data_IF_392518293292
#
_entry.id   IF_392518293292
#
_cell.length_a   1.000
_cell.length_b   1.000
_cell.length_c   1.000
_cell.angle_alpha   90.00
_cell.angle_beta   90.00
_cell.angle_gamma   90.00
#
_symmetry.space_group_name_H-M   'P 1'
#
loop_
_entity.id
_entity.type
_entity.pdbx_description
1 polymer ?
#
# COMPACT_ATOMS: atom_id res chain seq x y z
N UNK A 1 -2.05 13.47 -11.84
CA UNK A 1 -2.75 12.32 -12.04
C UNK A 1 -3.87 12.73 -10.58
N UNK A 2 -5.17 12.68 -10.41
CA UNK A 2 -5.94 12.46 -9.45
C UNK A 2 -5.58 11.62 -8.23
N UNK A 3 -4.92 11.41 -7.79
CA UNK A 3 -4.53 10.40 -6.91
C UNK A 3 -5.47 10.85 -5.83
N UNK A 4 -6.25 9.87 -5.32
CA UNK A 4 -7.30 9.96 -4.38
C UNK A 4 -6.74 9.12 -3.07
N UNK A 5 -7.44 9.61 -1.95
CA UNK A 5 -7.73 8.82 -0.69
C UNK A 5 -8.54 7.43 -0.70
N UNK A 6 -8.03 6.08 -0.12
CA UNK A 6 -8.59 4.87 -0.27
C UNK A 6 -8.61 5.26 1.44
N UNK A 7 -9.83 4.46 2.20
CA UNK A 7 -9.77 4.54 3.58
C UNK A 7 -10.97 3.27 4.09
N UNK A 8 -10.18 2.36 4.98
CA UNK A 8 -11.22 1.51 5.72
C UNK A 8 -11.06 2.34 7.09
N UNK A 9 -12.60 2.29 7.49
CA UNK A 9 -13.21 3.30 8.66
C UNK A 9 -12.92 2.10 9.90
N UNK A 10 -12.87 2.48 11.28
CA UNK A 10 -12.47 1.39 12.28
C UNK A 10 -13.77 0.67 12.68
N UNK A 11 -15.53 0.93 12.13
CA UNK A 11 -16.30 0.08 12.18
C UNK A 11 -16.06 -0.73 10.63
N UNK A 12 -15.71 -0.28 9.82
CA UNK A 12 -15.19 -1.57 8.89
C UNK A 12 -14.60 -2.40 9.16
N UNK A 13 -12.95 -1.89 9.84
CA UNK A 13 -12.31 -2.68 10.46
C UNK A 13 -13.02 -4.21 10.95
N UNK A 14 -13.87 -3.96 12.19
CA UNK A 14 -15.03 -4.30 12.82
C UNK A 14 -15.50 -5.92 12.09
N UNK A 15 -16.23 -5.19 10.80
CA UNK A 15 -16.69 -5.90 10.01
C UNK A 15 -15.82 -6.92 9.47
N UNK A 16 -14.82 -6.34 8.88
CA UNK A 16 -13.59 -7.35 7.99
C UNK A 16 -12.92 -8.60 9.01
N UNK A 17 -12.83 -8.13 10.48
CA UNK A 17 -12.35 -9.14 11.40
C UNK A 17 -13.44 -10.16 11.26
N UNK A 18 -14.46 -9.54 11.56
CA UNK A 18 -15.70 -10.48 12.21
C UNK A 18 -16.25 -11.41 10.72
N UNK A 19 -16.25 -11.12 9.67
CA UNK A 19 -16.79 -11.49 8.09
C UNK A 19 -15.63 -12.20 7.36
N UNK A 20 -14.15 -12.13 7.88
CA UNK A 20 -13.73 -12.67 6.86
C UNK A 20 -12.98 -13.72 7.85
N UNK A 21 -13.10 -15.19 7.13
CA UNK A 21 -12.49 -16.46 8.08
C UNK A 21 -10.37 -16.31 7.93
N UNK A 22 -10.62 -16.39 8.99
CA UNK A 22 -8.66 -16.56 8.88
C UNK A 22 -8.00 -17.74 7.82
N UNK A 23 -7.46 -17.76 7.07
CA UNK A 23 -7.07 -18.86 6.08
C UNK A 23 -5.87 -19.39 6.75
N UNK A 24 -5.99 -20.68 6.99
CA UNK A 24 -5.19 -21.29 7.97
C UNK A 24 -3.49 -21.73 7.08
N UNK A 25 -3.93 -21.44 5.35
CA UNK A 25 -3.40 -21.76 4.49
C UNK A 25 -1.81 -20.85 4.53
N UNK A 26 -2.13 -19.55 5.54
CA UNK A 26 -1.40 -17.86 5.50
C UNK A 26 -0.54 -17.52 6.49
N UNK A 27 0.49 -17.61 6.93
CA UNK A 27 1.14 -17.27 8.08
C UNK A 27 1.46 -15.40 7.88
N UNK A 28 0.59 -14.96 8.56
CA UNK A 28 1.54 -13.53 8.29
C UNK A 28 2.27 -13.23 9.85
N UNK A 29 4.22 -13.03 9.28
CA UNK A 29 4.58 -12.04 10.17
C UNK A 29 5.44 -11.21 10.35
N UNK A 30 5.48 -10.40 11.23
CA UNK A 30 5.58 -9.06 11.58
C UNK A 30 6.96 -9.30 11.51
N UNK A 31 7.95 -8.76 10.59
CA UNK A 31 9.31 -8.45 10.11
C UNK A 31 9.50 -7.47 8.93
N UNK A 32 11.05 -6.58 9.48
CA UNK A 32 11.48 -5.84 8.33
C UNK A 32 12.41 -6.72 7.65
N UNK A 33 11.73 -7.63 6.41
CA UNK A 33 13.01 -7.91 5.55
C UNK A 33 12.79 -7.30 3.68
N UNK A 34 14.16 -6.65 3.80
CA UNK A 34 14.23 -5.95 2.73
C UNK A 34 14.55 -6.76 1.48
N UNK A 35 15.38 -8.23 2.00
CA UNK A 35 15.31 -8.89 0.20
C UNK A 35 13.95 -9.68 -0.13
N UNK A 36 13.46 -10.15 0.97
CA UNK A 36 12.09 -11.08 0.64
C UNK A 36 11.12 -9.83 0.07
N UNK A 37 10.96 -8.67 0.56
CA UNK A 37 10.56 -7.38 -0.01
C UNK A 37 10.57 -6.93 -1.18
N UNK A 38 11.69 -7.15 -1.56
CA UNK A 38 12.35 -7.03 -2.75
C UNK A 38 11.68 -8.42 -4.18
N UNK A 39 12.48 -9.17 -3.33
CA UNK A 39 11.78 -10.30 -4.34
C UNK A 39 10.36 -10.60 -4.47
N UNK A 40 9.47 -10.09 -3.57
CA UNK A 40 7.75 -10.57 -3.70
C UNK A 40 7.69 -9.11 -4.99
N UNK A 41 7.91 -8.03 -4.27
CA UNK A 41 7.88 -6.81 -5.66
C UNK A 41 8.41 -6.95 -7.29
N UNK A 42 9.75 -8.06 -7.39
CA UNK A 42 10.28 -8.63 -8.32
C UNK A 42 8.73 -9.30 -9.14
N UNK A 43 8.62 -10.10 -8.44
CA UNK A 43 7.61 -11.36 -8.92
C UNK A 43 6.38 -10.77 -9.01
N UNK A 44 5.79 -10.55 -7.97
CA UNK A 44 4.34 -9.90 -7.74
C UNK A 44 3.96 -8.46 -8.25
N UNK A 45 5.03 -7.34 -8.65
CA UNK A 45 4.89 -6.24 -8.77
C UNK A 45 3.32 -5.43 -9.70
N UNK A 46 3.26 -4.65 -9.48
CA UNK A 46 2.50 -4.83 -10.54
C UNK A 46 3.24 -4.24 -12.10
N UNK A 47 2.67 -4.79 -13.00
CA UNK A 47 3.56 -4.49 -14.24
C UNK A 47 3.16 -3.24 -15.06
N UNK A 48 3.57 -1.96 -14.70
CA UNK A 48 3.55 -0.45 -15.05
C UNK A 48 5.32 -0.18 -15.86
N UNK A 49 4.98 0.55 -17.10
CA UNK A 49 6.17 0.99 -17.48
C UNK A 49 6.65 1.96 -16.42
N UNK A 50 6.21 3.16 -15.27
CA UNK A 50 6.42 3.92 -14.55
C UNK A 50 6.20 3.32 -13.32
N UNK A 51 7.11 3.65 -12.37
CA UNK A 51 6.97 2.80 -11.15
C UNK A 51 8.31 3.25 -10.51
N UNK A 52 7.82 3.32 -9.00
CA UNK A 52 8.87 3.46 -8.27
C UNK A 52 10.39 2.62 -8.48
N UNK A 53 11.53 2.78 -8.68
CA UNK A 53 12.57 1.80 -8.11
C UNK A 53 12.58 1.35 -7.34
N UNK A 54 12.64 0.54 -6.49
CA UNK A 54 12.81 -0.62 -5.20
C UNK A 54 14.17 -0.90 -5.00
N UNK A 55 15.06 -0.16 -4.69
CA UNK A 55 16.75 -0.48 -4.41
C UNK A 55 16.51 -0.87 -3.03
N UNK A 56 17.72 -2.01 -2.74
CA UNK A 56 17.80 -2.26 -1.06
C UNK A 56 18.09 -0.76 -0.27
N UNK A 57 19.08 -0.09 -0.94
CA UNK A 57 19.21 1.34 -0.57
C UNK A 57 18.37 2.57 -0.31
N UNK A 58 17.29 2.32 -1.30
CA UNK A 58 16.27 3.02 -1.15
C UNK A 58 15.00 2.70 0.13
N UNK A 59 14.78 1.25 0.22
CA UNK A 59 14.03 0.72 1.24
C UNK A 59 14.81 1.33 2.82
N UNK A 60 15.79 0.73 2.77
CA UNK A 60 16.60 0.64 3.90
C UNK A 60 16.69 2.22 4.47
N UNK A 61 16.74 3.23 3.63
CA UNK A 61 16.90 4.74 4.05
C UNK A 61 15.37 5.55 4.19
N UNK A 62 14.52 4.83 3.53
CA UNK A 62 12.95 5.00 3.70
C UNK A 62 12.36 4.61 4.85
N UNK A 63 12.74 3.30 5.18
CA UNK A 63 12.37 2.45 6.44
C UNK A 63 13.43 3.25 7.93
N UNK A 64 14.20 3.31 7.74
CA UNK A 64 15.35 4.06 8.60
C UNK A 64 14.79 5.39 9.26
N UNK A 65 13.83 6.57 8.46
CA UNK A 65 13.51 7.33 8.69
C UNK A 65 12.84 7.60 10.27
N UNK A 66 13.88 8.30 11.46
CA UNK A 66 13.12 8.15 12.49
C UNK A 66 11.45 8.84 13.00
N UNK A 67 11.49 9.68 12.15
CA UNK A 67 9.42 9.98 12.14
C UNK A 67 8.52 9.41 12.42
N UNK A 68 8.68 8.36 11.77
CA UNK A 68 7.88 6.98 11.88
C UNK A 68 8.04 6.10 12.34
N UNK A 69 7.54 5.20 13.07
CA UNK A 69 8.02 3.30 13.09
C UNK A 69 7.15 2.75 12.44
N UNK A 70 7.91 2.17 11.07
CA UNK A 70 7.61 1.52 10.16
C UNK A 70 7.29 0.10 10.72
N UNK A 71 6.32 -0.57 10.72
CA UNK A 71 6.05 -2.08 10.38
C UNK A 71 5.70 -2.79 9.52
N UNK A 72 6.64 -3.33 8.89
CA UNK A 72 6.08 -4.77 8.35
C UNK A 72 5.64 -6.01 8.18
N UNK A 73 4.79 -6.38 7.51
CA UNK A 73 3.92 -7.28 7.67
C UNK A 73 4.06 -8.54 6.20
N UNK A 74 4.51 -9.73 6.21
CA UNK A 74 5.02 -10.97 5.29
C UNK A 74 4.03 -11.98 5.42
N UNK A 75 3.34 -11.82 4.39
CA UNK A 75 2.46 -13.36 4.32
C UNK A 75 3.34 -14.28 3.99
N UNK A 76 3.01 -15.60 4.12
CA UNK A 76 3.86 -16.81 3.71
C UNK A 76 2.28 -17.84 3.76
N UNK A 77 3.00 -18.20 2.25
CA UNK A 77 2.32 -19.48 2.03
C UNK A 77 3.37 -20.90 2.10
N UNK A 78 3.17 -21.91 3.52
CA UNK A 78 4.04 -22.49 3.57
C UNK A 78 5.49 -21.56 3.95
N UNK A 79 6.52 -22.22 3.42
CA UNK A 79 7.97 -21.14 3.70
C UNK A 79 7.68 -20.54 2.67
N UNK A 80 6.86 -20.10 1.33
CA UNK A 80 6.91 -19.09 0.54
C UNK A 80 6.35 -17.69 0.98
N UNK A 81 7.57 -16.50 0.55
CA UNK A 81 6.77 -15.36 0.94
C UNK A 81 5.56 -15.02 -0.61
N UNK A 82 4.49 -14.71 -0.27
CA UNK A 82 3.28 -14.36 -1.33
C UNK A 82 2.58 -13.42 -1.22
N UNK A 83 3.17 -12.38 0.28
CA UNK A 83 3.00 -10.86 0.03
C UNK A 83 3.10 -10.47 1.09
N UNK A 84 3.53 -8.70 0.89
CA UNK A 84 3.90 -7.80 2.02
C UNK A 84 2.63 -6.73 2.26
N UNK A 85 2.98 -6.05 3.24
CA UNK A 85 2.56 -4.76 3.30
C UNK A 85 3.56 -4.04 4.46
N UNK A 86 3.78 -2.54 3.92
CA UNK A 86 4.50 -1.75 4.62
C UNK A 86 3.74 -0.44 5.32
N UNK A 87 3.39 -0.22 6.82
CA UNK A 87 2.34 0.74 7.53
C UNK A 87 3.42 1.07 8.89
N UNK A 88 2.37 2.15 8.64
CA UNK A 88 2.94 3.25 10.34
C UNK A 88 1.90 3.58 10.76
N UNK A 89 1.92 4.18 12.20
CA UNK A 89 1.00 4.67 12.93
C UNK A 89 1.26 6.06 12.95
N UNK A 90 0.02 6.92 12.83
CA UNK A 90 0.40 8.50 13.33
C UNK A 90 -1.10 9.14 13.16
N UNK A 91 -1.28 9.95 14.45
CA UNK A 91 -2.68 10.71 14.23
C UNK A 91 -3.85 10.27 14.56
N UNK A 92 -3.70 8.85 15.18
CA UNK A 92 -4.09 7.66 15.97
C UNK A 92 -5.07 7.04 14.28
N UNK A 93 -4.31 7.03 13.06
CA UNK A 93 -4.55 6.23 11.85
C UNK A 93 -3.87 5.30 11.92
N UNK A 94 -3.92 4.11 10.92
CA UNK A 94 -2.74 3.01 10.13
C UNK A 94 -2.83 3.38 8.80
N UNK A 95 -1.29 4.28 8.66
CA UNK A 95 -1.28 4.58 7.07
C UNK A 95 -0.48 3.36 6.69
N UNK A 96 -1.19 2.68 5.31
CA UNK A 96 -0.85 1.95 4.29
C UNK A 96 0.67 2.36 3.30
N UNK A 97 1.18 2.29 3.53
CA UNK A 97 2.67 2.79 2.57
C UNK A 97 2.67 2.03 1.22
N UNK A 98 2.74 0.56 1.52
CA UNK A 98 3.31 -0.14 -0.09
C UNK A 98 2.88 -1.17 0.55
N UNK A 99 2.18 -2.13 -0.63
CA UNK A 99 1.53 -3.26 -1.05
C UNK A 99 2.19 -4.08 -1.73
N UNK A 100 2.69 -5.25 -1.63
CA UNK A 100 2.09 -6.53 -2.89
C UNK A 100 1.75 -7.64 -2.78
N UNK A 101 1.16 -8.58 -3.68
CA UNK A 101 0.80 -9.60 -3.31
C UNK A 101 0.18 -10.49 -4.42
N UNK A 102 0.69 -11.65 -4.14
CA UNK A 102 0.55 -12.88 -5.30
C UNK A 102 -1.04 -12.87 -6.10
N UNK A 103 -1.97 -12.35 -5.25
CA UNK A 103 -3.11 -12.26 -5.66
C UNK A 103 -4.18 -11.60 -4.32
N UNK A 104 -5.45 -11.93 -4.86
CA UNK A 104 -6.60 -10.80 -3.83
C UNK A 104 -6.45 -11.18 -2.62
N UNK A 105 -6.74 -12.69 -2.73
CA UNK A 105 -7.10 -13.58 -1.59
C UNK A 105 -5.64 -13.16 -0.35
N UNK A 106 -4.65 -13.59 -0.83
CA UNK A 106 -3.31 -12.64 0.61
C UNK A 106 -3.50 -11.24 0.74
N UNK A 107 -3.81 -10.31 -0.58
CA UNK A 107 -4.03 -8.97 -0.11
C UNK A 107 -5.37 -8.55 0.99
N UNK A 108 -6.30 -9.79 0.67
CA UNK A 108 -7.24 -9.69 2.06
C UNK A 108 -6.99 -10.32 3.51
N UNK A 109 -6.08 -11.23 3.42
CA UNK A 109 -5.28 -11.56 4.58
C UNK A 109 -4.64 -10.67 5.35
N UNK A 110 -3.86 -10.01 4.22
CA UNK A 110 -3.07 -8.83 4.77
C UNK A 110 -3.72 -8.08 5.44
N UNK A 111 -4.57 -7.45 4.58
CA UNK A 111 -5.56 -5.93 5.05
C UNK A 111 -6.11 -6.33 6.29
N UNK A 112 -7.02 -7.69 6.72
CA UNK A 112 -7.49 -8.76 7.91
C UNK A 112 -6.56 -8.31 8.66
N UNK A 113 -4.97 -8.50 8.86
CA UNK A 113 -4.27 -8.55 10.30
C UNK A 113 -3.61 -6.74 10.16
N UNK A 114 -4.06 -5.76 9.28
CA UNK A 114 -3.74 -4.51 9.51
C UNK A 114 -5.20 -4.06 10.53
N UNK A 115 -6.28 -4.87 10.05
CA UNK A 115 -8.11 -4.27 10.66
C UNK A 115 -7.72 -4.64 12.30
N UNK A 116 -7.19 -5.79 12.47
CA UNK A 116 -7.41 -6.37 13.99
C UNK A 116 -5.63 -5.51 14.75
N UNK A 117 -5.00 -4.72 14.24
CA UNK A 117 -4.18 -3.86 14.81
C UNK A 117 -4.95 -2.90 15.15
N UNK A 118 -5.56 -1.95 14.05
CA UNK A 118 -6.40 -0.96 14.29
C UNK A 118 -7.55 -1.00 15.36
N UNK A 119 -8.53 -2.22 15.24
CA UNK A 119 -9.19 -2.41 16.40
C UNK A 119 -8.66 -2.21 17.43
N UNK A 120 -7.27 -3.47 17.94
CA UNK A 120 -6.27 -3.28 19.13
C UNK A 120 -6.09 -2.18 19.34
N UNK A 121 -5.40 -1.55 18.70
CA UNK A 121 -4.95 -0.07 18.73
C UNK A 121 -6.10 1.10 18.91
N UNK A 122 -7.47 0.93 19.14
CA UNK A 122 -8.41 1.67 18.80
C UNK A 122 -7.73 2.73 17.98
N UNK A 123 -7.45 2.67 16.87
CA UNK A 123 -7.32 3.92 15.59
C UNK A 123 -8.47 3.73 14.57
N UNK A 124 -8.99 5.24 14.24
CA UNK A 124 -9.71 5.67 13.51
C UNK A 124 -9.61 4.93 12.20
N UNK A 125 -8.65 4.42 11.65
CA UNK A 125 -8.96 3.24 10.20
C UNK A 125 -7.61 3.00 9.57
N UNK A 126 -7.83 2.49 8.55
CA UNK A 126 -6.97 2.56 7.34
C UNK A 126 -6.40 3.34 6.38
N UNK A 127 -5.87 4.18 5.97
CA UNK A 127 -5.52 5.23 4.94
C UNK A 127 -4.31 4.78 4.16
N UNK A 128 -4.74 4.83 2.67
CA UNK A 128 -3.68 4.72 1.78
C UNK A 128 -3.84 6.04 0.66
N UNK A 129 -3.15 6.01 -0.40
CA UNK A 129 -3.56 6.56 -1.62
C UNK A 129 -3.02 5.63 -2.82
N UNK A 130 -4.13 5.87 -3.94
CA UNK A 130 -3.93 5.26 -5.42
C UNK A 130 -4.68 6.35 -6.46
N UNK A 131 -4.16 6.07 -7.53
CA UNK A 131 -5.09 6.47 -8.81
C UNK A 131 -6.10 5.70 -8.57
N UNK A 132 -7.89 6.03 -8.92
CA UNK A 132 -8.40 5.53 -8.80
C UNK A 132 -8.99 4.13 -9.84
N UNK A 133 -8.80 4.71 -10.81
CA UNK A 133 -8.74 3.98 -11.96
C UNK A 133 -7.60 2.95 -12.17
N UNK A 134 -6.53 3.34 -11.91
CA UNK A 134 -5.89 2.49 -11.58
C UNK A 134 -6.14 0.37 -11.14
N UNK A 135 -4.82 -0.23 -11.30
CA UNK A 135 -5.28 -1.50 -10.99
C UNK A 135 -4.96 -1.43 -9.58
N UNK A 136 -4.23 -1.18 -8.69
CA UNK A 136 -3.68 -0.54 -7.78
C UNK A 136 -5.26 -0.22 -6.72
N UNK A 137 -5.96 0.96 -7.21
CA UNK A 137 -7.07 1.25 -6.86
C UNK A 137 -8.19 0.47 -6.82
N UNK A 138 -8.47 -0.62 -8.28
CA UNK A 138 -9.27 -1.42 -8.37
C UNK A 138 -9.13 -3.32 -7.43
N UNK A 139 -7.67 -2.94 -6.95
CA UNK A 139 -7.25 -3.65 -5.78
C UNK A 139 -7.56 -3.54 -4.68
N UNK A 140 -7.61 -2.10 -4.17
CA UNK A 140 -7.68 -2.09 -2.68
C UNK A 140 -9.50 -1.66 -2.64
N UNK A 141 -10.31 -1.41 -3.77
CA UNK A 141 -11.34 -1.61 -3.55
C UNK A 141 -11.83 -3.39 -3.55
N UNK A 142 -11.19 -4.29 -3.91
CA UNK A 142 -11.31 -5.26 -3.67
C UNK A 142 -11.25 -5.98 -2.33
N UNK A 143 -10.21 -5.41 -1.58
CA UNK A 143 -9.80 -5.16 -0.31
C UNK A 143 -10.59 -4.87 0.49
N UNK A 144 -11.37 -4.52 0.41
CA UNK A 144 -12.63 -3.20 1.08
C UNK A 144 -12.56 -2.00 1.21
N UNK A 145 -11.46 -1.24 0.53
CA UNK A 145 -11.40 -0.37 0.91
C UNK A 145 -12.48 0.84 0.16
N UNK A 146 -12.91 1.93 0.84
CA UNK A 146 -13.34 2.62 -0.13
C UNK A 146 -13.16 3.97 -0.36
N UNK A 147 -12.92 4.48 -1.65
CA UNK A 147 -12.40 5.90 -2.23
C UNK A 147 -13.24 6.95 -1.30
N UNK A 148 -12.34 8.35 -0.66
CA UNK A 148 -12.60 9.35 -0.19
C UNK A 148 -13.93 9.64 -1.75
N UNK A 149 -15.01 10.15 -1.10
CA UNK A 149 -15.87 10.51 -1.92
C UNK A 149 -15.35 12.00 -2.10
N UNK A 150 -14.96 13.14 -0.92
CA UNK A 150 -14.85 14.23 -0.82
C UNK A 150 -13.79 15.00 -1.59
N UNK A 151 -13.62 15.86 -2.38
CA UNK A 151 -12.72 16.71 -2.56
C UNK A 151 -11.89 17.12 -1.87
N UNK A 152 -11.94 17.44 -0.22
CA UNK A 152 -11.38 17.98 0.36
C UNK A 152 -10.79 16.64 1.55
N UNK A 153 -9.46 16.65 1.37
CA UNK A 153 -8.46 15.83 2.58
C UNK A 153 -7.22 16.29 2.92
N UNK A 154 -6.52 15.35 3.26
CA UNK A 154 -5.48 16.22 3.77
C UNK A 154 -3.99 16.05 2.86
N UNK A 155 -4.43 15.01 1.11
CA UNK A 155 -4.03 15.79 -0.08
C UNK A 155 -4.82 15.64 -0.78
N UNK A 156 -5.60 17.10 -1.11
CA UNK A 156 -6.32 17.36 -1.99
C UNK A 156 -5.67 18.19 -2.94
N UNK A 157 -4.70 18.23 -2.90
CA UNK A 157 -3.47 18.67 -4.31
C UNK A 157 -3.22 17.33 -4.98
N UNK A 158 -3.35 17.74 -6.68
CA UNK A 158 -2.67 17.21 -7.26
C UNK A 158 -0.80 16.78 -7.05
N UNK A 159 -0.32 15.58 -6.85
CA UNK A 159 0.88 15.20 -7.32
C UNK A 159 1.17 15.67 -8.05
N UNK A 160 2.05 17.15 -8.22
CA UNK A 160 2.88 17.47 -9.29
C UNK A 160 4.08 16.39 -9.63
N UNK A 161 3.82 15.87 -11.07
CA UNK A 161 5.16 15.00 -11.59
C UNK A 161 5.62 15.86 -12.27
N UNK A 162 6.88 16.19 -12.32
CA UNK A 162 8.35 16.56 -13.13
C UNK A 162 8.77 15.55 -13.72
N UNK A 163 8.83 15.55 -15.52
CA UNK A 163 9.67 14.97 -16.15
C UNK A 163 10.75 15.44 -16.18
N UNK A 164 12.04 14.48 -15.90
CA UNK A 164 13.38 15.41 -16.19
C UNK A 164 13.92 14.81 -17.42
N UNK A 165 14.12 14.61 -18.80
CA UNK A 165 14.47 14.02 -19.63
C UNK A 165 15.00 15.27 -20.84
N UNK A 166 16.09 14.46 -21.38
CA UNK A 166 16.86 15.75 -22.65
C UNK A 166 16.11 15.02 -24.00
N UNK A 167 14.78 14.41 -23.65
CA UNK A 167 13.88 13.52 -24.90
C UNK A 167 12.64 14.45 -24.44
N UNK A 168 12.06 14.60 -25.78
CA UNK A 168 10.54 15.02 -25.48
C UNK A 168 9.89 13.49 -24.89
N UNK A 169 9.06 13.52 -23.68
CA UNK A 169 8.47 12.46 -23.29
C UNK A 169 7.37 12.28 -24.70
N UNK A 170 7.34 10.92 -24.56
CA UNK A 170 6.99 9.58 -24.82
C UNK A 170 5.50 9.81 -24.50
N UNK A 171 4.51 9.98 -25.01
CA UNK A 171 2.49 10.32 -25.19
C UNK A 171 2.39 9.00 -24.20
N UNK A 172 3.20 8.14 -23.90
CA UNK A 172 2.87 6.91 -22.54
C UNK A 172 3.48 7.51 -21.41
N UNK A 173 4.14 8.23 -21.30
CA UNK A 173 4.90 9.25 -19.90
C UNK A 173 3.25 10.05 -19.48
N UNK A 174 2.36 10.86 -20.59
CA UNK A 174 1.58 11.92 -20.27
C UNK A 174 0.40 10.68 -19.54
N UNK A 175 0.34 9.55 -20.07
CA UNK A 175 -0.79 8.51 -19.61
C UNK A 175 -1.20 8.10 -18.02
N UNK A 176 -1.82 8.67 -17.43
CA UNK A 176 -2.00 8.35 -15.95
C UNK A 176 -2.22 6.81 -15.58
N UNK A 177 -2.42 5.57 -16.61
CA UNK A 177 -3.09 4.25 -16.59
C UNK A 177 -1.03 3.51 -16.38
N UNK A 178 -0.17 4.40 -16.77
CA UNK A 178 1.38 4.24 -17.20
C UNK A 178 1.78 4.16 -15.66
N UNK A 179 1.27 4.63 -14.74
CA UNK A 179 2.03 5.40 -13.10
C UNK A 179 1.71 4.07 -11.80
N UNK A 180 2.52 3.73 -11.61
CA UNK A 180 2.54 3.30 -10.21
C UNK A 180 2.47 4.54 -8.96
N UNK A 181 1.70 4.45 -8.35
CA UNK A 181 1.83 5.51 -7.40
C UNK A 181 1.71 5.12 -5.87
N UNK A 182 2.08 4.83 -5.31
CA UNK A 182 1.93 4.15 -3.83
C UNK A 182 2.77 5.05 -2.76
N UNK A 183 2.38 5.69 -1.49
CA UNK A 183 2.87 6.80 -0.17
C UNK A 183 4.34 6.46 -0.11
N UNK A 184 4.34 4.80 -0.81
CA UNK A 184 5.70 5.06 -0.04
C UNK A 184 7.02 5.94 -0.69
N UNK A 185 6.93 6.66 -1.75
CA UNK A 185 7.31 7.06 -2.81
C UNK A 185 6.98 8.70 -2.66
N UNK A 186 6.45 9.23 -1.13
CA UNK A 186 6.20 10.40 -0.48
C UNK A 186 6.28 10.67 0.66
N UNK A 187 7.05 11.68 0.81
CA UNK A 187 7.15 12.30 2.04
C UNK A 187 6.47 13.08 2.91
N UNK A 188 5.81 13.41 2.35
CA UNK A 188 4.59 14.21 3.01
C UNK A 188 3.59 13.68 3.09
N UNK A 189 3.35 12.62 3.90
CA UNK A 189 1.73 12.45 4.14
C UNK A 189 1.86 12.09 5.87
#
# INVERSE_FOLDING_TARGET
>A
ADVKYFFIHALHCKWINNFTTEDRNFNIVEKTDIHVILDIQKNFGFKKNIKQHYSKEFLKWRLANPRFNYRCFICYQGQNPVGYVICYEDEGKLFLLDYCSISVKVQKTLIRRLSQICIKSKLKGIITIAIPKSEEGKWLKKAGFLRNPFKKGPLTTNIPFMILTDQKPESQLCSKDQWQVTPICHDAL
#
